data_IF_020200978583
#
_entry.id   IF_020200978583
#
_cell.length_a   1.000
_cell.length_b   1.000
_cell.length_c   1.000
_cell.angle_alpha   90.00
_cell.angle_beta   90.00
_cell.angle_gamma   90.00
#
_symmetry.space_group_name_H-M   'P 1'
#
loop_
_entity.id
_entity.type
_entity.pdbx_description
1 polymer ?
#
# COMPACT_ATOMS: atom_id res chain seq x y z
N UNK A 1 5.74 -6.67 4.83
CA UNK A 1 4.93 -6.93 3.46
C UNK A 1 3.36 -6.83 3.85
N UNK A 2 2.43 -6.10 3.72
CA UNK A 2 1.51 -5.75 3.93
C UNK A 2 0.41 -6.65 2.59
N UNK A 3 -0.65 -7.32 2.70
CA UNK A 3 -1.82 -7.60 1.56
C UNK A 3 -3.16 -7.00 1.88
N UNK A 4 -3.90 -6.94 1.08
CA UNK A 4 -5.23 -6.13 0.92
C UNK A 4 -5.74 -7.65 1.30
N UNK A 5 -6.98 -7.96 1.90
CA UNK A 5 -7.43 -9.27 2.57
C UNK A 5 -8.12 -10.01 0.69
N UNK A 6 -8.60 -8.55 0.36
CA UNK A 6 -9.58 -9.07 -1.36
C UNK A 6 -9.13 -9.41 -2.08
N UNK A 7 -7.28 -9.33 -2.04
CA UNK A 7 -6.27 -9.84 -3.00
C UNK A 7 -6.35 -11.59 -3.05
N UNK A 8 -6.52 -11.86 -1.86
CA UNK A 8 -6.43 -13.53 -1.08
C UNK A 8 -7.80 -14.26 -1.17
N UNK A 9 -7.61 -15.33 -2.17
CA UNK A 9 -8.37 -16.63 -1.95
C UNK A 9 -8.13 -17.29 -0.85
N UNK A 10 -8.60 -17.31 0.42
CA UNK A 10 -8.53 -17.90 1.31
C UNK A 10 -8.75 -19.49 1.92
N UNK A 11 -8.40 -20.50 1.86
CA UNK A 11 -8.53 -21.63 2.08
C UNK A 11 -8.16 -22.16 3.62
N UNK A 12 -8.50 -21.99 4.64
CA UNK A 12 -8.01 -22.20 5.98
C UNK A 12 -7.02 -21.94 6.28
N UNK A 13 -5.91 -22.06 6.74
CA UNK A 13 -4.77 -21.38 6.43
C UNK A 13 -3.81 -20.81 5.16
N UNK A 14 -4.11 -21.19 4.01
CA UNK A 14 -3.26 -20.94 3.19
C UNK A 14 -4.21 -19.66 2.09
N UNK A 15 -3.53 -18.67 1.96
CA UNK A 15 -3.90 -17.81 1.02
C UNK A 15 -3.02 -17.99 -0.48
N UNK A 16 -3.89 -17.58 -1.26
CA UNK A 16 -3.81 -17.47 -2.76
C UNK A 16 -3.81 -15.76 -3.23
N UNK A 17 -3.08 -15.73 -3.69
CA UNK A 17 -2.71 -14.38 -4.50
C UNK A 17 -3.60 -14.81 -5.95
N UNK A 18 -4.86 -13.95 -5.83
CA UNK A 18 -5.84 -13.73 -7.10
C UNK A 18 -5.12 -12.78 -8.03
N UNK A 19 -4.39 -11.82 -7.97
CA UNK A 19 -3.61 -11.18 -8.77
C UNK A 19 -2.45 -10.84 -8.56
N UNK A 20 -1.59 -10.45 -9.43
CA UNK A 20 -0.03 -9.77 -8.97
C UNK A 20 -0.07 -8.55 -8.32
N UNK A 21 0.82 -8.63 -7.04
CA UNK A 21 0.84 -8.00 -5.80
C UNK A 21 2.27 -7.72 -5.79
N UNK A 22 2.39 -6.11 -5.53
CA UNK A 22 3.92 -6.21 -4.94
C UNK A 22 3.67 -5.36 -3.36
N UNK A 23 4.21 -5.81 -2.70
CA UNK A 23 3.98 -5.46 -1.10
C UNK A 23 4.96 -4.61 -0.37
N UNK A 24 5.99 -4.06 -1.60
CA UNK A 24 6.78 -2.87 -0.89
C UNK A 24 6.23 -1.89 -0.23
N UNK A 25 6.47 -1.73 1.16
CA UNK A 25 6.05 -0.99 1.69
C UNK A 25 7.14 0.70 1.20
N UNK A 26 6.63 2.04 1.53
CA UNK A 26 7.22 3.06 1.16
C UNK A 26 7.91 3.98 2.45
N UNK A 27 9.05 4.14 2.58
CA UNK A 27 9.53 4.66 3.71
C UNK A 27 9.50 6.44 3.34
N UNK A 28 8.65 7.23 4.55
CA UNK A 28 8.38 8.60 4.31
C UNK A 28 8.65 9.13 5.66
N UNK A 29 8.62 10.37 5.74
CA UNK A 29 8.83 11.49 7.17
C UNK A 29 7.61 12.36 7.04
N UNK A 30 7.27 13.08 8.15
CA UNK A 30 6.33 13.84 8.20
C UNK A 30 6.65 15.28 7.54
N UNK A 31 5.43 15.55 6.37
CA UNK A 31 5.74 16.56 5.90
C UNK A 31 6.21 15.96 4.31
N UNK A 32 6.95 15.11 4.30
CA UNK A 32 6.90 14.63 2.58
C UNK A 32 5.72 14.70 1.90
N UNK A 33 5.85 15.05 0.05
CA UNK A 33 4.46 15.02 -0.51
C UNK A 33 4.71 13.67 -0.96
N UNK A 34 3.68 13.54 -1.14
CA UNK A 34 3.25 11.88 -2.17
C UNK A 34 2.35 12.06 -3.16
N UNK A 35 2.28 11.50 -4.31
CA UNK A 35 1.54 11.17 -5.14
C UNK A 35 0.76 10.29 -4.80
N UNK A 36 -0.64 10.06 -4.54
CA UNK A 36 -1.70 9.10 -4.75
C UNK A 36 -1.89 7.95 -5.76
N UNK A 37 -1.58 7.13 -5.89
CA UNK A 37 -2.18 5.97 -6.89
C UNK A 37 -3.22 5.59 -6.61
N UNK A 38 -3.77 4.95 -5.39
CA UNK A 38 -4.90 3.82 -5.22
C UNK A 38 -5.02 3.88 -3.92
N UNK A 39 -6.17 3.93 -3.12
CA UNK A 39 -6.19 3.62 -2.00
C UNK A 39 -7.34 2.16 -1.83
N UNK A 40 -6.53 0.81 -1.40
CA UNK A 40 -6.98 -0.23 -1.07
C UNK A 40 -7.03 0.02 0.66
N UNK A 41 -8.17 -0.57 1.78
CA UNK A 41 -7.82 -1.56 2.63
C UNK A 41 -7.23 -0.71 3.51
N UNK A 42 -7.57 0.74 3.94
CA UNK A 42 -6.89 1.56 4.67
C UNK A 42 -5.98 1.74 4.24
N UNK A 43 -4.72 1.36 2.92
CA UNK A 43 -3.61 1.65 3.04
C UNK A 43 -3.42 2.68 1.48
N UNK A 44 -2.34 3.20 1.74
CA UNK A 44 -1.86 4.07 0.04
C UNK A 44 -1.17 3.52 -0.40
N UNK A 45 -0.87 3.23 -1.61
CA UNK A 45 -0.67 3.23 -2.69
C UNK A 45 -0.01 4.64 -3.35
N UNK A 46 1.61 5.07 -2.94
CA UNK A 46 2.02 6.31 -3.33
C UNK A 46 3.32 5.94 -3.82
N UNK A 47 3.56 7.28 -4.67
CA UNK A 47 5.07 7.64 -5.36
C UNK A 47 5.34 8.83 -4.44
N UNK A 48 6.63 8.83 -4.16
CA UNK A 48 7.76 9.55 -3.36
C UNK A 48 8.36 10.37 -3.82
N UNK A 49 8.62 11.80 -3.34
CA UNK A 49 9.51 12.56 -4.11
C UNK A 49 10.78 11.70 -4.95
N UNK A 50 11.32 11.32 -4.60
CA UNK A 50 12.46 10.75 -5.12
C UNK A 50 11.68 9.43 -6.11
N UNK A 51 10.53 9.37 -6.29
CA UNK A 51 10.36 8.57 -7.60
C UNK A 51 9.65 6.72 -6.68
N UNK A 52 10.30 6.65 -5.70
CA UNK A 52 9.80 5.32 -5.28
C UNK A 52 8.37 5.20 -4.95
N UNK A 53 7.85 3.67 -4.90
CA UNK A 53 6.66 3.89 -5.13
C UNK A 53 6.61 2.50 -3.90
N UNK A 54 5.33 2.96 -3.30
CA UNK A 54 5.30 1.79 -1.76
C UNK A 54 3.71 2.22 -1.43
N UNK A 55 3.59 1.08 -0.29
CA UNK A 55 2.73 1.25 0.77
C UNK A 55 2.51 1.79 1.91
N UNK A 56 1.47 2.95 2.15
CA UNK A 56 1.84 3.89 3.46
C UNK A 56 0.48 3.49 4.12
N UNK A 57 0.15 3.52 5.59
CA UNK A 57 -1.00 3.16 6.21
C UNK A 57 -1.50 5.02 6.25
N UNK A 58 -2.92 4.79 5.37
CA UNK A 58 -3.80 6.20 4.89
C UNK A 58 -3.82 6.49 6.74
N UNK A 59 -3.77 6.49 7.49
CA UNK A 59 -3.75 7.10 8.98
C UNK A 59 -2.41 8.10 8.97
N UNK A 60 -1.29 7.74 8.53
CA UNK A 60 -0.13 8.44 8.30
C UNK A 60 -0.02 10.14 7.45
N UNK A 61 -1.38 9.76 6.84
CA UNK A 61 -1.29 10.84 5.62
C UNK A 61 -2.64 11.77 5.69
N UNK A 62 -2.37 12.92 5.22
CA UNK A 62 -3.26 13.87 5.19
C UNK A 62 -3.40 14.13 3.80
N UNK A 63 -4.93 14.57 3.44
CA UNK A 63 -5.46 14.66 1.44
C UNK A 63 -5.28 16.04 2.13
N UNK A 64 -4.57 16.76 0.94
CA UNK A 64 -4.27 18.13 0.43
C UNK A 64 -4.89 19.08 -0.86
#
# INVERSE_FOLDING_TARGET
GWVPERYLDVNGSVGILNRDYDATELDINPGDLLELILEESGWLLCIGEDGQKGWVPKECVELV
#
